data_IF_270074210598
#
_entry.id   IF_270074210598
#
_cell.length_a   1.000
_cell.length_b   1.000
_cell.length_c   1.000
_cell.angle_alpha   90.00
_cell.angle_beta   90.00
_cell.angle_gamma   90.00
#
_symmetry.space_group_name_H-M   'P 1'
#
loop_
_entity.id
_entity.type
_entity.pdbx_description
1 polymer ?
#
# COMPACT_ATOMS: atom_id res chain seq x y z
N UNK A 1 -17.15 8.58 5.47
CA UNK A 1 -16.18 9.63 4.54
C UNK A 1 -15.29 9.30 5.52
N UNK A 2 -14.00 9.79 5.10
CA UNK A 2 -12.60 9.64 5.75
C UNK A 2 -13.22 11.93 6.19
N UNK A 3 -12.98 12.40 7.17
CA UNK A 3 -12.92 13.49 7.34
C UNK A 3 -11.82 14.83 7.16
N UNK A 4 -11.75 14.97 6.27
CA UNK A 4 -10.58 15.45 5.29
C UNK A 4 -11.28 16.17 4.77
N UNK A 5 -10.08 17.21 4.32
CA UNK A 5 -10.74 18.66 3.09
C UNK A 5 -8.86 18.60 2.67
N UNK A 6 -9.33 18.62 1.29
CA UNK A 6 -8.57 18.84 0.30
C UNK A 6 -8.12 20.40 -0.33
N UNK A 7 -7.23 20.88 -0.27
CA UNK A 7 -7.11 22.48 -1.14
C UNK A 7 -5.75 22.15 -2.44
N UNK A 8 -6.90 22.22 -3.28
CA UNK A 8 -6.04 21.90 -4.86
C UNK A 8 -5.01 23.04 -4.55
N UNK A 9 -3.80 22.44 -5.41
CA UNK A 9 -2.83 23.88 -5.41
C UNK A 9 -2.29 23.66 -7.10
N UNK A 10 -1.72 24.46 -7.37
CA UNK A 10 -1.10 24.26 -9.12
C UNK A 10 0.18 23.24 -8.95
N UNK A 11 0.58 23.20 -8.32
CA UNK A 11 1.79 22.20 -8.25
C UNK A 11 1.99 21.05 -8.17
N UNK A 12 2.00 20.15 -8.64
CA UNK A 12 1.85 18.57 -8.70
C UNK A 12 3.39 18.09 -7.91
N UNK A 13 2.83 17.24 -6.87
CA UNK A 13 3.81 16.90 -5.87
C UNK A 13 4.03 15.41 -6.57
N UNK A 14 5.41 15.01 -6.95
CA UNK A 14 5.55 13.68 -6.93
C UNK A 14 6.99 12.94 -6.51
N UNK A 15 7.21 11.98 -5.96
CA UNK A 15 8.27 11.36 -5.15
C UNK A 15 8.35 9.96 -4.71
N UNK A 16 9.46 9.51 -4.83
CA UNK A 16 9.37 8.48 -4.09
C UNK A 16 9.62 8.74 -2.61
N UNK A 17 8.74 7.44 -2.08
CA UNK A 17 8.44 7.95 -0.65
C UNK A 17 8.98 6.30 0.03
N UNK A 18 9.49 6.11 1.46
CA UNK A 18 9.65 5.57 2.40
C UNK A 18 8.97 5.86 3.73
N UNK A 19 8.01 5.27 4.18
CA UNK A 19 7.11 5.49 5.40
C UNK A 19 7.07 4.47 6.13
N UNK A 20 7.22 5.00 7.76
CA UNK A 20 6.70 4.32 8.78
C UNK A 20 5.23 4.35 8.66
N UNK A 21 4.35 3.15 8.59
CA UNK A 21 3.03 2.52 9.02
C UNK A 21 3.16 2.63 10.32
N UNK A 22 1.50 3.21 10.81
CA UNK A 22 1.04 3.19 12.24
C UNK A 22 -0.52 2.80 12.18
N UNK A 23 -0.55 2.01 10.98
CA UNK A 23 -2.04 0.77 10.94
C UNK A 23 -2.17 0.47 9.48
N UNK A 24 -2.34 -0.99 9.60
CA UNK A 24 -2.28 -1.74 10.61
C UNK A 24 -0.62 -2.30 10.46
N UNK A 25 -0.14 -2.44 11.98
CA UNK A 25 1.06 -2.81 12.20
C UNK A 25 2.18 -1.68 12.30
N UNK A 26 3.39 -1.68 11.81
CA UNK A 26 4.22 -0.61 12.00
C UNK A 26 5.65 -1.29 11.55
N UNK A 27 5.24 -1.57 10.00
CA UNK A 27 6.58 -1.99 8.90
C UNK A 27 6.49 -0.87 8.25
N UNK A 28 7.98 -0.35 7.72
CA UNK A 28 8.26 0.57 6.92
C UNK A 28 7.97 -0.61 5.34
N UNK A 29 6.90 0.66 4.88
CA UNK A 29 6.86 0.46 3.36
C UNK A 29 7.07 1.61 2.17
N UNK A 30 7.44 1.04 1.07
CA UNK A 30 7.53 1.76 -0.13
C UNK A 30 6.64 2.36 -0.82
N UNK A 31 6.37 3.39 -1.89
CA UNK A 31 5.75 3.64 -2.69
C UNK A 31 5.41 4.86 -3.22
N UNK A 32 4.83 5.49 -3.86
CA UNK A 32 5.28 6.30 -4.89
C UNK A 32 4.49 7.91 -4.74
N UNK A 33 4.57 8.87 -3.99
CA UNK A 33 3.58 10.35 -4.00
C UNK A 33 3.32 10.55 -5.17
N UNK A 34 2.02 10.55 -5.37
CA UNK A 34 1.36 11.60 -6.60
C UNK A 34 0.20 12.38 -6.23
N UNK A 35 -0.03 13.84 -6.42
CA UNK A 35 -1.01 13.93 -6.09
C UNK A 35 -0.61 16.15 -6.37
N UNK A 36 -2.14 16.63 -6.81
CA UNK A 36 -2.01 17.97 -6.82
C UNK A 36 -2.82 18.51 -5.46
N UNK A 37 -1.90 19.70 -5.08
CA UNK A 37 -2.58 20.18 -3.43
C UNK A 37 -2.33 19.35 -1.94
N UNK A 38 -2.67 19.71 -1.30
CA UNK A 38 -2.42 19.47 0.14
C UNK A 38 -4.15 18.72 0.83
N UNK A 39 -4.04 17.27 1.69
CA UNK A 39 -5.12 17.12 2.60
C UNK A 39 -4.75 17.08 4.41
N UNK A 40 -5.70 17.63 4.47
CA UNK A 40 -5.56 17.81 6.79
C UNK A 40 -6.82 17.34 6.45
N UNK A 41 -6.85 17.25 8.02
CA UNK A 41 -8.13 16.68 9.13
C UNK A 41 -8.71 18.01 9.17
N UNK A 42 -9.98 17.73 9.28
CA UNK A 42 -11.00 18.67 9.65
C UNK A 42 -11.12 18.41 11.08
N UNK A 43 -10.66 19.79 11.87
CA UNK A 43 -10.60 20.11 13.38
C UNK A 43 -12.37 19.72 13.72
N UNK A 44 -12.57 19.02 14.93
CA UNK A 44 -13.76 18.97 15.60
C UNK A 44 -14.68 17.76 14.88
N UNK A 45 -14.06 16.26 14.24
CA UNK A 45 -14.55 15.08 14.28
C UNK A 45 -13.82 14.20 15.02
N UNK A 46 -14.44 13.79 16.00
CA UNK A 46 -14.38 12.25 16.68
C UNK A 46 -12.76 11.90 16.88
N UNK A 47 -12.38 11.75 17.95
CA UNK A 47 -10.86 11.17 17.98
C UNK A 47 -10.54 9.58 17.52
N UNK A 48 -11.37 9.35 16.75
CA UNK A 48 -11.68 7.95 15.79
C UNK A 48 -10.44 8.27 14.67
N UNK A 49 -9.83 8.89 13.94
CA UNK A 49 -8.82 9.10 13.05
C UNK A 49 -7.85 8.99 13.52
N UNK A 50 -6.86 8.26 12.62
CA UNK A 50 -5.50 7.48 13.24
C UNK A 50 -4.75 7.76 11.60
N UNK A 51 -3.60 8.57 11.69
CA UNK A 51 -2.85 8.66 10.67
C UNK A 51 -2.34 6.90 9.98
N UNK A 52 -2.19 7.00 8.73
CA UNK A 52 -1.58 5.42 8.55
C UNK A 52 -0.33 5.71 8.69
N UNK A 53 0.15 6.83 8.69
CA UNK A 53 2.11 6.53 8.61
C UNK A 53 2.72 7.56 9.74
N UNK A 54 3.68 7.19 10.21
CA UNK A 54 3.59 7.85 11.65
C UNK A 54 4.51 9.48 11.37
N UNK A 55 5.19 9.82 10.42
CA UNK A 55 5.45 10.90 10.38
C UNK A 55 4.84 12.04 9.30
N UNK A 56 4.29 11.39 9.05
CA UNK A 56 3.38 12.35 7.18
C UNK A 56 2.02 11.92 7.05
N UNK A 57 1.58 12.77 6.53
CA UNK A 57 0.23 13.71 6.26
C UNK A 57 -0.35 12.45 5.32
N UNK A 58 0.08 11.42 4.50
CA UNK A 58 0.24 10.67 3.28
C UNK A 58 -1.71 10.03 3.36
N UNK A 59 -1.71 9.79 4.59
CA UNK A 59 -2.90 9.33 4.36
C UNK A 59 -3.72 9.32 6.51
N UNK A 60 -5.15 8.34 6.17
CA UNK A 60 -5.96 8.14 7.42
C UNK A 60 -6.58 6.72 7.45
N UNK A 61 -6.44 6.58 8.80
CA UNK A 61 -7.85 5.41 8.65
C UNK A 61 -8.65 6.12 9.84
N UNK A 62 -10.09 5.36 9.45
CA UNK A 62 -11.02 5.14 11.06
C UNK A 62 -11.08 3.69 10.86
N UNK A 63 -10.78 3.40 12.31
CA UNK A 63 -11.03 2.25 12.47
C UNK A 63 -12.50 2.61 13.58
N UNK A 64 -13.50 1.74 13.04
CA UNK A 64 -14.96 1.67 14.17
C UNK A 64 -15.62 0.48 14.83
N UNK A 65 -16.17 0.57 16.21
CA UNK A 65 -16.12 -0.26 17.38
C UNK A 65 -16.36 -1.82 16.54
N UNK A 66 -17.42 -1.42 15.41
CA UNK A 66 -17.23 -2.83 15.02
C UNK A 66 -16.33 -3.88 14.19
N UNK A 67 -15.25 -3.04 14.45
CA UNK A 67 -13.81 -3.65 13.77
C UNK A 67 -14.10 -3.06 12.42
N UNK A 68 -14.88 -2.43 11.71
CA UNK A 68 -15.00 -1.96 10.07
C UNK A 68 -13.78 -0.65 10.39
N UNK A 69 -13.61 -0.58 8.80
CA UNK A 69 -12.49 0.22 8.68
C UNK A 69 -12.54 1.13 7.10
N UNK A 70 -12.07 2.26 7.42
CA UNK A 70 -12.33 3.26 6.18
C UNK A 70 -10.90 4.12 6.03
N UNK A 71 -10.27 3.65 4.81
CA UNK A 71 -8.57 4.33 4.78
C UNK A 71 -8.68 4.91 3.29
N UNK A 72 -7.75 6.25 3.00
CA UNK A 72 -7.41 6.36 2.29
C UNK A 72 -5.88 7.25 2.26
N UNK A 73 -5.46 6.91 1.37
CA UNK A 73 -3.94 7.33 1.14
C UNK A 73 -3.57 8.19 -0.45
N UNK A 74 -2.22 8.76 -0.35
CA UNK A 74 -1.64 9.64 -1.70
C UNK A 74 -0.67 8.47 -1.70
N UNK A 75 -0.31 7.56 -0.89
CA UNK A 75 1.04 6.36 -1.18
C UNK A 75 0.20 5.82 -2.46
N UNK A 76 0.99 5.66 -3.99
CA UNK A 76 0.88 4.82 -4.98
C UNK A 76 1.35 3.47 -4.06
N UNK A 77 0.98 2.00 -4.60
CA UNK A 77 1.72 0.98 -4.45
C UNK A 77 1.90 0.67 -3.32
N UNK A 78 1.11 1.04 -2.30
CA UNK A 78 1.01 0.51 -1.05
C UNK A 78 0.74 -1.33 -0.68
N UNK A 79 -0.30 -1.98 -1.66
CA UNK A 79 -0.38 -3.06 -1.68
C UNK A 79 0.08 -3.84 -2.24
N UNK A 80 1.56 -3.31 -2.67
CA UNK A 80 2.66 -3.89 -3.44
C UNK A 80 3.90 -4.28 -2.20
N UNK A 81 3.64 -4.16 -1.33
CA UNK A 81 3.94 -3.96 0.57
C UNK A 81 3.75 -5.48 1.44
N UNK A 82 4.39 -6.54 0.52
CA UNK A 82 3.45 -7.59 1.13
C UNK A 82 3.17 -8.13 2.52
N UNK A 83 4.17 -7.61 3.10
CA UNK A 83 3.99 -7.61 4.73
C UNK A 83 2.68 -6.80 5.57
N UNK A 84 2.62 -5.83 4.41
CA UNK A 84 1.76 -4.51 5.29
C UNK A 84 -0.08 -5.23 4.43
N UNK A 85 0.34 -5.24 3.19
CA UNK A 85 -0.76 -6.25 2.49
C UNK A 85 -1.82 -7.01 2.99
N UNK A 86 -0.88 -7.93 3.62
CA UNK A 86 -1.14 -9.45 4.57
C UNK A 86 -1.63 -9.01 5.40
N UNK A 87 -1.07 -7.81 6.31
CA UNK A 87 -1.90 -7.57 7.73
C UNK A 87 -3.06 -6.94 7.21
N UNK A 88 -2.77 -5.78 6.11
CA UNK A 88 -4.53 -5.30 5.57
C UNK A 88 -5.44 -6.34 5.32
N UNK A 89 -5.44 -7.50 5.15
CA UNK A 89 -5.82 -8.23 4.49
C UNK A 89 -6.69 -9.46 5.43
N UNK A 90 -5.59 -9.31 7.14
CA UNK A 90 -5.93 -10.01 7.86
C UNK A 90 -7.12 -9.19 8.83
N UNK A 91 -7.05 -8.18 8.52
CA UNK A 91 -8.15 -7.14 9.29
C UNK A 91 -9.18 -6.68 8.57
N UNK A 92 -9.19 -7.38 7.25
CA UNK A 92 -10.76 -7.81 6.36
C UNK A 92 -10.83 -9.34 7.09
N UNK A 93 -9.90 -10.32 6.90
CA UNK A 93 -10.88 -11.52 7.33
C UNK A 93 -11.33 -11.66 8.51
N UNK A 94 -10.54 -10.93 9.85
CA UNK A 94 -11.02 -11.09 11.28
C UNK A 94 -12.94 -10.40 11.09
N UNK A 95 -12.85 -9.20 10.50
CA UNK A 95 -14.10 -8.91 10.44
C UNK A 95 -15.35 -9.94 10.19
N UNK A 96 -14.73 -10.83 8.88
CA UNK A 96 -15.52 -12.02 8.09
C UNK A 96 -15.43 -13.24 9.28
N UNK A 97 -14.64 -13.23 10.40
CA UNK A 97 -14.27 -14.62 11.68
C UNK A 97 -13.25 -15.53 10.71
N UNK A 98 -13.02 -15.38 9.75
CA UNK A 98 -11.75 -16.02 8.82
C UNK A 98 -10.55 -15.98 9.32
N UNK A 99 -9.34 -16.99 9.74
CA UNK A 99 -8.20 -17.62 10.23
C UNK A 99 -7.42 -16.45 9.34
N UNK A 100 -6.60 -16.00 10.56
CA UNK A 100 -5.36 -15.02 9.54
C UNK A 100 -4.39 -16.05 8.69
N UNK A 101 -4.07 -15.20 7.67
CA UNK A 101 -3.16 -15.85 6.85
C UNK A 101 -1.46 -15.47 7.37
N UNK A 102 -0.65 -16.33 7.21
CA UNK A 102 0.71 -16.54 7.44
C UNK A 102 0.82 -14.94 6.95
N UNK A 103 2.03 -14.26 7.19
CA UNK A 103 2.98 -13.46 6.94
C UNK A 103 3.95 -13.66 5.90
N UNK A 104 4.46 -14.48 6.46
CA UNK A 104 6.04 -14.57 5.79
C UNK A 104 5.57 -16.01 4.87
N UNK A 105 5.11 -15.49 3.95
CA UNK A 105 4.96 -16.40 2.45
C UNK A 105 5.75 -15.72 1.68
N UNK A 106 6.32 -16.14 0.50
CA UNK A 106 7.30 -15.88 -0.51
C UNK A 106 6.61 -14.73 -1.36
N UNK A 107 7.92 -13.71 -0.81
CA UNK A 107 7.56 -12.31 -0.95
C UNK A 107 6.80 -11.69 -2.98
N UNK A 108 6.40 -11.00 -3.17
CA UNK A 108 5.57 -11.03 -4.24
C UNK A 108 6.68 -10.18 -5.80
N UNK A 109 7.95 -9.63 -5.00
CA UNK A 109 8.93 -8.98 -5.69
C UNK A 109 9.78 -10.43 -6.31
N UNK A 110 10.03 -11.13 -5.03
CA UNK A 110 10.85 -12.57 -5.75
C UNK A 110 9.85 -13.46 -6.60
N UNK A 111 8.61 -13.12 -6.55
CA UNK A 111 8.45 -14.20 -7.19
C UNK A 111 7.58 -13.96 -8.60
N UNK A 112 8.27 -12.74 -8.70
CA UNK A 112 7.96 -11.87 -9.98
C UNK A 112 9.48 -12.21 -10.73
N UNK A 113 10.37 -12.12 -10.19
CA UNK A 113 11.82 -12.12 -10.74
C UNK A 113 11.93 -13.77 -10.81
N UNK A 114 11.40 -14.97 -10.21
CA UNK A 114 11.60 -15.95 -10.86
C UNK A 114 10.52 -16.39 -11.65
N UNK A 115 9.54 -15.17 -11.77
CA UNK A 115 8.72 -15.87 -13.33
C UNK A 115 9.07 -15.28 -14.22
N UNK A 116 10.01 -14.17 -14.33
CA UNK A 116 10.89 -13.51 -15.24
C UNK A 116 11.61 -14.33 -15.48
N UNK A 117 12.43 -14.94 -14.70
CA UNK A 117 13.36 -15.93 -15.21
C UNK A 117 13.37 -17.09 -15.79
N UNK A 118 12.09 -17.81 -15.81
CA UNK A 118 11.29 -18.91 -16.07
C UNK A 118 10.57 -18.49 -17.76
N UNK A 119 10.24 -17.48 -17.71
CA UNK A 119 10.11 -16.66 -19.20
C UNK A 119 11.18 -16.70 -19.84
N UNK A 120 12.07 -15.87 -19.49
CA UNK A 120 13.59 -16.07 -20.30
C UNK A 120 14.34 -17.49 -20.97
N UNK A 121 14.32 -18.58 -19.72
CA UNK A 121 14.65 -19.31 -20.08
C UNK A 121 13.62 -20.22 -21.41
N UNK A 122 12.32 -20.00 -21.20
CA UNK A 122 11.68 -20.57 -22.14
C UNK A 122 11.56 -19.88 -23.78
N UNK A 123 12.38 -18.42 -23.71
CA UNK A 123 12.47 -17.70 -24.61
C UNK A 123 13.70 -18.16 -25.58
N UNK A 124 14.63 -18.22 -24.68
CA UNK A 124 16.40 -18.29 -25.10
C UNK A 124 16.28 -20.01 -25.58
N UNK A 125 15.07 -21.01 -25.28
CA UNK A 125 15.04 -22.64 -25.71
C UNK A 125 14.03 -22.45 -26.76
N UNK A 126 13.36 -21.82 -27.22
CA UNK A 126 12.12 -21.39 -28.24
C UNK A 126 12.69 -20.49 -29.29
N UNK A 127 13.22 -19.63 -29.05
CA UNK A 127 13.80 -18.46 -29.86
C UNK A 127 15.18 -18.30 -30.09
N UNK A 128 15.88 -18.80 -31.72
CA UNK A 128 17.46 -18.56 -32.35
C UNK A 128 17.63 -17.33 -32.26
N UNK A 129 17.92 -16.43 -31.00
CA UNK A 129 18.22 -15.01 -31.09
C UNK A 129 18.94 -14.49 -32.30
N UNK A 130 20.39 -15.53 -32.45
CA UNK A 130 21.03 -15.39 -34.00
C UNK A 130 20.44 -14.91 -34.85
N UNK A 131 19.48 -15.61 -35.08
CA UNK A 131 18.60 -15.27 -36.38
C UNK A 131 17.75 -13.64 -36.61
N UNK A 132 17.96 -13.35 -35.56
CA UNK A 132 16.62 -11.77 -35.17
C UNK A 132 17.76 -10.93 -35.60
N UNK A 133 19.32 -10.91 -35.26
CA UNK A 133 20.12 -9.90 -35.30
C UNK A 133 20.83 -9.84 -36.68
#
# INVERSE_FOLDING_TARGET
LLPIKTTFGEIKHTSQREEKVSWPGSQNIKGFEMHYGESYLINNINNDVTSLFKNSSLGWVIEKKDKSFIGGTYLHGIFENDEWRRQWINKVRQQKGLNNLKINEENSIDRRERLLDLLTDAFEKNINIDKLI
#
